data_IF_149001287853
#
_entry.id   IF_149001287853
#
_cell.length_a   1.000
_cell.length_b   1.000
_cell.length_c   1.000
_cell.angle_alpha   90.00
_cell.angle_beta   90.00
_cell.angle_gamma   90.00
#
_symmetry.space_group_name_H-M   'P 1'
#
loop_
_entity.id
_entity.type
_entity.pdbx_description
1 polymer ?
#
# COMPACT_ATOMS: atom_id res chain seq x y z
N UNK A 1 2.70 -3.34 -2.65
CA UNK A 1 3.37 -3.12 -2.55
C UNK A 1 3.37 -2.28 -0.90
N UNK A 2 4.16 -2.35 -0.01
CA UNK A 2 3.87 -1.60 1.47
C UNK A 2 3.80 -0.11 1.79
N UNK A 3 3.44 0.43 1.81
CA UNK A 3 4.03 1.74 2.00
C UNK A 3 3.68 2.26 3.88
N UNK A 4 4.71 2.98 4.14
CA UNK A 4 4.08 3.48 5.97
C UNK A 4 2.92 4.08 6.22
N UNK A 5 2.21 4.18 7.01
CA UNK A 5 0.91 3.87 7.70
C UNK A 5 0.87 5.68 7.82
N UNK A 6 1.66 6.30 8.11
CA UNK A 6 1.80 7.99 8.23
C UNK A 6 1.66 8.67 6.75
N UNK A 7 2.18 7.75 5.74
CA UNK A 7 2.49 8.98 4.66
C UNK A 7 1.66 9.02 3.98
N UNK A 8 0.24 9.41 4.57
CA UNK A 8 -0.44 10.13 3.64
C UNK A 8 -0.73 10.40 1.94
N UNK A 9 0.68 11.03 1.69
CA UNK A 9 0.62 12.08 0.73
C UNK A 9 1.58 10.57 -0.48
N UNK A 10 1.87 9.82 -0.18
CA UNK A 10 2.30 8.16 -0.94
C UNK A 10 1.14 7.48 -1.18
N UNK A 11 0.27 7.11 -0.07
CA UNK A 11 -1.17 6.74 0.33
C UNK A 11 -1.77 7.14 -1.49
N UNK A 12 -2.00 8.10 -1.30
CA UNK A 12 -2.92 9.53 -1.77
C UNK A 12 -2.19 8.67 -3.61
N UNK A 13 -1.24 8.90 -3.53
CA UNK A 13 -0.71 8.91 -4.77
C UNK A 13 -0.81 7.37 -5.56
N UNK A 14 -0.62 6.20 -4.89
CA UNK A 14 -1.10 4.69 -5.03
C UNK A 14 -2.27 4.68 -4.86
N UNK A 15 -3.27 5.38 -4.54
CA UNK A 15 -4.66 5.06 -4.75
C UNK A 15 -4.94 5.96 -6.40
N UNK A 16 -4.34 6.87 -6.84
CA UNK A 16 -4.34 7.46 -7.60
C UNK A 16 -3.92 6.41 -9.25
N UNK A 17 -3.36 6.35 -9.14
CA UNK A 17 -2.49 4.96 -10.03
C UNK A 17 -3.40 4.06 -9.48
N UNK A 18 -4.44 3.82 -9.03
CA UNK A 18 -5.33 2.08 -9.09
C UNK A 18 -5.12 1.40 -7.87
N UNK A 19 -3.47 2.01 -7.07
CA UNK A 19 -3.48 0.79 -5.94
C UNK A 19 -4.86 0.96 -4.92
N UNK A 20 -5.07 0.02 -3.97
CA UNK A 20 -6.09 -0.39 -2.95
C UNK A 20 -5.43 -1.12 -2.18
N UNK A 21 -5.76 -0.33 -0.77
CA UNK A 21 -5.58 -0.95 0.63
C UNK A 21 -6.55 -2.39 0.88
N UNK A 22 -5.26 -3.59 0.84
CA UNK A 22 -5.73 -5.16 1.55
C UNK A 22 -5.08 -5.29 2.28
N UNK A 23 -4.91 -4.87 3.52
CA UNK A 23 -4.17 -4.64 4.78
C UNK A 23 -3.36 -4.16 5.44
N UNK A 24 -3.09 -4.53 6.81
CA UNK A 24 -1.92 -3.85 7.36
C UNK A 24 -0.99 -4.47 8.46
N UNK A 25 0.15 -4.51 8.24
CA UNK A 25 1.16 -5.02 9.07
C UNK A 25 1.87 -4.47 10.01
N UNK A 26 1.16 -4.76 11.03
CA UNK A 26 1.78 -4.10 12.43
C UNK A 26 3.46 -3.69 12.87
N UNK A 27 3.89 -2.96 12.65
CA UNK A 27 5.34 -2.81 13.48
C UNK A 27 6.14 -3.30 12.11
N UNK A 28 5.95 -3.45 11.21
CA UNK A 28 6.79 -3.48 9.99
C UNK A 28 7.99 -2.58 9.56
N UNK A 29 7.93 -1.33 9.48
CA UNK A 29 9.33 -0.83 9.83
C UNK A 29 10.23 -1.13 10.66
N UNK A 30 11.17 -1.29 10.99
CA UNK A 30 12.45 -1.77 11.72
C UNK A 30 12.71 -0.27 12.69
N UNK A 31 13.13 0.75 12.22
CA UNK A 31 13.76 1.98 12.84
C UNK A 31 12.60 2.73 13.57
N UNK A 32 11.21 2.96 13.49
CA UNK A 32 10.52 3.28 14.16
C UNK A 32 9.04 2.38 14.39
N UNK A 33 9.15 1.34 14.31
CA UNK A 33 7.82 0.19 14.30
C UNK A 33 6.94 0.64 14.16
N UNK A 34 6.60 1.68 12.75
CA UNK A 34 5.71 1.90 12.52
C UNK A 34 4.90 0.94 11.39
N UNK A 35 3.69 0.47 11.40
CA UNK A 35 3.19 0.07 9.95
C UNK A 35 3.01 0.08 9.08
N UNK A 36 2.89 -1.06 8.62
CA UNK A 36 2.64 -0.97 6.98
C UNK A 36 1.47 -0.93 5.99
N UNK A 37 0.92 -0.06 5.68
CA UNK A 37 -0.10 -0.29 4.67
C UNK A 37 0.30 -1.31 3.30
N UNK A 38 -0.77 -2.59 3.50
CA UNK A 38 -0.27 -3.12 2.00
C UNK A 38 -1.05 -2.30 1.24
N UNK A 39 -0.89 -2.39 0.05
CA UNK A 39 -1.61 -1.79 -0.96
C UNK A 39 -1.25 -2.98 -2.35
N UNK A 40 -2.05 -3.39 -2.97
CA UNK A 40 -2.30 -3.84 -4.14
C UNK A 40 -2.98 -3.71 -5.49
N UNK A 41 -2.56 -3.62 -6.69
CA UNK A 41 -3.47 -3.27 -7.97
C UNK A 41 -3.60 -4.57 -8.29
N UNK A 42 -4.80 -4.49 -8.88
CA UNK A 42 -5.39 -6.23 -10.03
C UNK A 42 -4.76 -5.92 -11.25
N UNK A 43 -4.03 -6.58 -12.19
CA UNK A 43 -3.68 -6.86 -13.07
C UNK A 43 -4.60 -6.58 -14.37
N UNK A 44 -5.80 -5.88 -14.95
CA UNK A 44 -6.64 -6.41 -15.63
C UNK A 44 -6.09 -6.05 -16.99
N UNK A 45 -4.85 -7.60 -16.97
CA UNK A 45 -4.65 -8.32 -18.21
C UNK A 45 -5.53 -9.58 -19.24
N UNK A 46 -6.34 -8.08 -20.00
CA UNK A 46 -6.84 -9.11 -21.39
C UNK A 46 -7.41 -10.80 -21.07
N UNK A 47 -8.70 -10.55 -20.67
CA UNK A 47 -9.13 -12.19 -20.77
C UNK A 47 -8.93 -12.81 -22.20
N UNK A 48 -8.14 -13.91 -22.24
CA UNK A 48 -8.32 -14.73 -23.33
C UNK A 48 -9.33 -14.98 -23.84
#
# INVERSE_FOLDING_TARGET
LEVRASNAAAIALYRSFGFVATGVRPGYYSDDREDAVIMWRDWEGETA
#
